data_IF_957364576987
#
_entry.id   IF_957364576987
#
_cell.length_a   1.000
_cell.length_b   1.000
_cell.length_c   1.000
_cell.angle_alpha   90.00
_cell.angle_beta   90.00
_cell.angle_gamma   90.00
#
_symmetry.space_group_name_H-M   'P 1'
#
loop_
_entity.id
_entity.type
_entity.pdbx_description
1 polymer ?
#
# COMPACT_ATOMS: atom_id res chain seq x y z
N UNK A 1 19.38 11.92 -12.12
CA UNK A 1 17.45 11.74 -11.78
C UNK A 1 17.38 10.45 -11.02
N UNK A 2 16.62 10.67 -10.28
CA UNK A 2 16.17 9.58 -9.09
C UNK A 2 15.13 9.43 -9.73
N UNK A 3 14.77 7.84 -9.59
CA UNK A 3 13.23 7.43 -9.91
C UNK A 3 12.28 7.43 -8.40
N UNK A 4 11.32 7.72 -8.77
CA UNK A 4 10.15 7.50 -8.06
C UNK A 4 9.57 6.15 -7.72
N UNK A 5 9.53 5.39 -6.73
CA UNK A 5 8.81 4.11 -6.55
C UNK A 5 7.76 4.65 -5.72
N UNK A 6 6.69 3.86 -5.74
CA UNK A 6 5.00 3.86 -5.37
C UNK A 6 4.61 2.84 -4.50
N UNK A 7 4.69 2.89 -3.68
CA UNK A 7 4.10 1.78 -2.89
C UNK A 7 3.16 2.02 -2.21
N UNK A 8 2.46 0.32 -1.28
CA UNK A 8 1.41 0.86 -0.33
C UNK A 8 1.67 -0.38 0.66
N UNK A 9 1.15 0.29 1.71
CA UNK A 9 0.41 -0.23 2.97
C UNK A 9 -0.82 -0.27 3.64
N UNK A 10 -1.59 -1.73 3.59
CA UNK A 10 -2.58 -1.00 4.59
C UNK A 10 -2.86 -2.32 5.48
N UNK A 11 -3.31 -2.26 6.52
CA UNK A 11 -3.13 -3.13 7.19
C UNK A 11 -4.78 -4.33 7.18
N UNK A 12 -4.46 -5.00 6.24
CA UNK A 12 -5.62 -6.27 5.48
C UNK A 12 -5.31 -7.56 5.70
N UNK A 13 -5.89 -8.34 6.25
CA UNK A 13 -5.74 -9.81 6.42
C UNK A 13 -5.45 -10.50 4.82
N UNK A 14 -4.36 -11.19 4.90
CA UNK A 14 -3.49 -11.48 3.90
C UNK A 14 -2.80 -12.75 4.10
N UNK A 15 -2.22 -13.66 3.17
CA UNK A 15 -1.36 -14.66 3.18
C UNK A 15 -0.56 -14.92 4.53
N UNK A 16 0.65 -13.29 4.68
CA UNK A 16 1.24 -13.27 5.45
C UNK A 16 1.33 -12.23 6.57
N UNK A 17 1.61 -12.69 7.89
CA UNK A 17 1.28 -11.26 9.20
C UNK A 17 1.93 -10.08 8.97
N UNK A 18 0.92 -9.38 9.94
CA UNK A 18 1.69 -7.95 9.50
C UNK A 18 3.42 -7.88 9.56
N UNK A 19 3.80 -8.24 10.50
CA UNK A 19 5.05 -8.18 10.86
C UNK A 19 6.38 -8.40 9.77
N UNK A 20 5.73 -9.88 9.03
CA UNK A 20 6.52 -9.99 7.59
C UNK A 20 5.99 -8.67 7.09
N UNK A 21 5.30 -8.00 6.61
CA UNK A 21 5.18 -7.02 5.67
C UNK A 21 5.94 -5.73 6.09
N UNK A 22 5.99 -5.38 7.58
CA UNK A 22 6.48 -3.85 7.96
C UNK A 22 8.65 -4.70 7.78
N UNK A 23 8.57 -5.46 8.02
CA UNK A 23 10.17 -6.51 7.65
C UNK A 23 10.45 -5.87 6.30
N UNK A 24 9.52 -6.17 5.14
CA UNK A 24 9.86 -6.05 3.87
C UNK A 24 10.16 -4.45 3.82
N UNK A 25 8.67 -3.69 4.35
CA UNK A 25 9.04 -2.27 4.33
C UNK A 25 10.49 -1.62 5.08
N UNK A 26 10.87 -2.49 5.69
CA UNK A 26 12.24 -1.84 6.03
C UNK A 26 13.43 -1.97 5.28
N UNK A 27 13.37 -2.27 4.42
CA UNK A 27 14.24 -2.73 3.42
C UNK A 27 14.08 -2.06 2.20
N UNK A 28 12.47 -1.38 1.99
CA UNK A 28 12.70 -0.39 1.07
C UNK A 28 12.78 0.77 1.76
N UNK A 29 12.76 1.24 3.42
CA UNK A 29 13.29 2.31 3.69
C UNK A 29 14.97 2.62 3.78
N UNK A 30 15.26 1.30 3.99
CA UNK A 30 17.12 1.47 4.37
C UNK A 30 17.30 2.10 2.74
N UNK A 31 16.80 1.41 1.57
CA UNK A 31 17.75 1.77 0.68
C UNK A 31 17.37 3.34 -0.02
N UNK A 32 16.41 3.88 0.16
CA UNK A 32 15.48 4.78 -0.04
C UNK A 32 16.56 5.98 -0.57
N UNK A 33 18.08 5.68 0.07
CA UNK A 33 19.70 6.73 -0.59
C UNK A 33 19.39 6.92 -2.52
N UNK A 34 19.01 5.51 -2.67
CA UNK A 34 19.23 5.28 -4.34
C UNK A 34 17.70 5.87 -5.27
N UNK A 35 16.77 6.12 -4.59
CA UNK A 35 15.35 6.77 -5.22
C UNK A 35 14.41 7.32 -4.21
N UNK A 36 13.51 7.94 -4.97
CA UNK A 36 12.03 8.78 -3.70
C UNK A 36 11.07 7.39 -3.55
N UNK A 37 11.06 7.81 -2.54
CA UNK A 37 9.47 6.07 -1.84
C UNK A 37 8.15 7.13 -1.66
N UNK A 38 7.48 7.04 -2.26
CA UNK A 38 6.12 7.84 -1.93
C UNK A 38 4.86 6.13 -1.55
N UNK A 39 4.77 6.06 -0.48
CA UNK A 39 3.93 5.25 0.43
C UNK A 39 2.87 5.58 0.49
N UNK A 40 1.19 4.93 -0.06
CA UNK A 40 0.04 4.99 -0.12
C UNK A 40 -0.47 4.19 1.05
N UNK A 41 -0.93 4.93 2.18
CA UNK A 41 -1.75 3.72 3.14
C UNK A 41 -3.31 4.60 3.85
N UNK A 42 -3.54 4.11 4.79
CA UNK A 42 -4.87 4.92 5.82
C UNK A 42 -4.52 5.66 7.00
N UNK A 43 -5.16 6.00 7.66
CA UNK A 43 -4.90 6.12 8.81
C UNK A 43 -3.99 5.46 9.72
N UNK A 44 -4.90 4.13 10.16
CA UNK A 44 -4.48 2.80 10.51
C UNK A 44 -2.70 2.62 10.13
N UNK A 45 -2.57 2.64 8.54
CA UNK A 45 -1.82 2.44 8.40
C UNK A 45 -0.22 3.50 8.60
N UNK A 46 -0.83 4.57 8.47
CA UNK A 46 0.53 5.43 8.74
C UNK A 46 1.07 5.54 9.78
N UNK A 47 -0.37 5.24 11.17
CA UNK A 47 0.45 4.97 12.49
C UNK A 47 0.63 3.87 13.03
N UNK A 48 0.74 2.96 12.32
CA UNK A 48 1.87 1.37 12.36
C UNK A 48 2.74 1.79 11.81
N UNK A 49 2.96 2.50 10.83
CA UNK A 49 4.26 2.55 10.38
C UNK A 49 5.25 3.82 11.03
N UNK A 50 4.52 4.75 11.37
CA UNK A 50 5.37 5.89 11.96
C UNK A 50 5.58 5.23 13.99
N UNK A 51 4.91 4.28 14.54
CA UNK A 51 5.05 3.51 15.57
C UNK A 51 6.29 2.34 15.72
N UNK A 52 6.08 1.84 14.28
CA UNK A 52 6.68 0.47 14.47
C UNK A 52 8.52 1.01 13.73
N UNK A 53 8.54 2.00 12.93
CA UNK A 53 9.87 2.41 12.10
C UNK A 53 9.95 3.88 13.31
N UNK A 54 11.84 4.05 13.32
CA UNK A 54 12.18 5.36 14.01
C UNK A 54 12.04 6.29 13.16
N UNK A 55 11.58 7.70 13.52
CA UNK A 55 11.00 9.01 13.16
C UNK A 55 12.00 9.21 12.02
N UNK A 56 13.51 9.10 12.33
CA UNK A 56 14.59 9.66 11.15
C UNK A 56 13.68 9.69 9.83
N UNK A 57 13.37 7.98 9.67
CA UNK A 57 12.68 7.43 8.16
C UNK A 57 11.99 8.61 7.36
N UNK A 58 10.73 8.98 8.08
CA UNK A 58 9.91 10.27 7.79
C UNK A 58 10.03 11.32 7.93
N UNK A 59 11.78 11.81 8.30
CA UNK A 59 11.55 12.98 8.32
C UNK A 59 12.35 13.33 7.24
N UNK A 60 13.06 12.19 6.41
CA UNK A 60 14.12 11.82 5.42
C UNK A 60 12.79 13.12 4.03
N UNK A 61 13.52 13.77 3.06
CA UNK A 61 12.46 14.54 1.81
C UNK A 61 12.45 13.37 0.53
N UNK A 62 13.19 12.43 1.11
CA UNK A 62 13.12 11.70 -0.02
C UNK A 62 11.86 10.36 0.46
N UNK A 63 11.34 10.54 1.35
CA UNK A 63 10.23 9.40 1.85
C UNK A 63 8.87 10.15 2.18
N UNK A 64 7.70 9.52 1.30
CA UNK A 64 6.68 10.63 1.92
C UNK A 64 5.03 9.58 2.13
N UNK A 65 5.20 9.57 3.16
CA UNK A 65 3.26 8.90 3.24
C UNK A 65 2.33 9.96 2.96
N UNK A 66 1.33 9.30 2.10
CA UNK A 66 0.25 9.63 1.02
C UNK A 66 -0.53 8.86 2.17
N UNK A 67 -1.65 9.61 2.95
CA UNK A 67 -2.58 9.20 3.45
C UNK A 67 -3.64 8.93 2.37
N UNK A 68 -4.12 7.65 1.86
CA UNK A 68 -5.52 7.74 0.80
C UNK A 68 -6.40 6.74 1.26
N UNK A 69 -7.67 6.79 1.92
CA UNK A 69 -8.48 6.18 2.55
C UNK A 69 -8.86 5.45 1.33
N UNK A 70 -9.00 3.79 1.85
CA UNK A 70 -9.51 3.07 1.27
C UNK A 70 -11.23 3.54 0.45
N UNK A 71 -11.88 3.94 0.74
CA UNK A 71 -12.81 4.51 0.49
C UNK A 71 -12.60 5.86 -0.90
N UNK A 72 -11.63 6.04 -1.35
CA UNK A 72 -10.72 7.28 -2.14
C UNK A 72 -10.30 6.17 -2.90
N UNK A 73 -9.98 5.02 -3.02
CA UNK A 73 -9.52 4.24 -4.27
C UNK A 73 -10.35 4.15 -5.85
N UNK A 74 -9.56 4.54 -6.53
CA UNK A 74 -10.76 4.52 -7.73
C UNK A 74 -11.57 3.26 -8.23
N UNK A 75 -10.85 2.06 -7.88
CA UNK A 75 -11.89 0.92 -7.62
C UNK A 75 -12.92 1.30 -6.50
N UNK A 76 -12.80 1.73 -5.54
CA UNK A 76 -13.85 1.41 -4.72
C UNK A 76 -15.35 1.45 -5.08
N UNK A 77 -15.78 2.79 -6.05
CA UNK A 77 -16.69 2.63 -6.87
C UNK A 77 -17.16 1.36 -7.27
N UNK A 78 -16.47 0.04 -7.41
CA UNK A 78 -16.96 -0.84 -7.92
C UNK A 78 -16.68 -2.18 -6.78
N UNK A 79 -16.79 -1.72 -5.30
CA UNK A 79 -17.14 -2.23 -3.96
C UNK A 79 -18.16 -3.75 -4.58
N UNK A 80 -19.14 -3.14 -4.95
CA UNK A 80 -20.10 -4.22 -4.79
C UNK A 80 -20.02 -5.61 -5.67
N UNK A 81 -19.08 -5.40 -6.64
CA UNK A 81 -18.26 -6.19 -8.09
C UNK A 81 -17.09 -7.66 -7.14
N UNK A 82 -16.71 -6.60 -6.44
CA UNK A 82 -15.50 -7.26 -5.69
C UNK A 82 -15.77 -8.09 -4.65
N UNK A 83 -16.63 -7.39 -3.39
CA UNK A 83 -17.20 -8.61 -2.95
C UNK A 83 -18.26 -9.84 -3.38
N UNK A 84 -19.10 -9.69 -4.42
CA UNK A 84 -19.58 -10.53 -5.09
C UNK A 84 -18.76 -11.24 -5.41
N UNK A 85 -17.64 -10.96 -6.41
CA UNK A 85 -16.59 -11.60 -6.98
C UNK A 85 -15.85 -12.52 -5.34
N UNK A 86 -15.57 -11.89 -4.82
CA UNK A 86 -14.83 -12.76 -3.68
C UNK A 86 -15.75 -13.69 -3.11
N UNK A 87 -17.24 -13.67 -2.86
CA UNK A 87 -17.82 -14.96 -2.18
C UNK A 87 -17.94 -16.07 -3.40
N UNK A 88 -18.04 -15.63 -4.42
CA UNK A 88 -17.77 -17.14 -5.51
C UNK A 88 -16.47 -17.18 -5.74
N UNK A 89 -15.43 -16.67 -5.87
CA UNK A 89 -14.24 -17.34 -5.82
C UNK A 89 -13.72 -18.07 -4.56
N UNK A 90 -13.68 -19.57 -4.64
CA UNK A 90 -13.26 -20.35 -3.86
C UNK A 90 -11.70 -20.59 -3.36
N UNK A 91 -10.94 -19.87 -4.63
CA UNK A 91 -9.25 -19.93 -4.44
C UNK A 91 -9.06 -19.00 -3.01
N UNK A 92 -10.20 -17.37 -3.10
CA UNK A 92 -9.47 -16.67 -2.24
C UNK A 92 -10.69 -16.54 -1.08
N UNK A 93 -11.44 -17.32 -0.91
CA UNK A 93 -12.50 -17.33 0.38
C UNK A 93 -12.20 -19.02 0.80
N UNK A 94 -11.59 -19.85 0.25
CA UNK A 94 -11.69 -21.40 0.88
C UNK A 94 -10.54 -21.59 1.63
N UNK A 95 -10.34 -22.77 1.25
CA UNK A 95 -9.18 -23.52 1.97
C UNK A 95 -7.74 -23.13 1.75
N UNK A 96 -7.74 -22.75 0.09
CA UNK A 96 -6.04 -22.09 0.08
C UNK A 96 -5.46 -21.08 0.91
N UNK A 97 -6.44 -19.84 0.14
CA UNK A 97 -6.34 -18.36 1.13
C UNK A 97 -7.58 -18.00 2.01
N UNK A 98 -7.41 -18.77 3.54
CA UNK A 98 -8.77 -18.71 4.44
C UNK A 98 -8.39 -17.63 5.19
N UNK A 99 -8.21 -16.47 4.82
CA UNK A 99 -7.97 -15.14 5.41
C UNK A 99 -7.81 -14.06 4.80
N UNK A 100 -8.33 -14.61 3.26
CA UNK A 100 -7.87 -12.95 2.39
C UNK A 100 -9.69 -12.22 2.65
N UNK A 101 -8.96 -11.25 2.72
CA UNK A 101 -10.39 -9.96 2.50
C UNK A 101 -10.56 -9.76 1.12
N UNK A 102 -12.13 -9.63 0.59
CA UNK A 102 -11.98 -8.65 -0.28
C UNK A 102 -11.53 -7.34 -0.89
N UNK A 103 -11.34 -6.82 0.07
CA UNK A 103 -10.55 -5.45 0.14
C UNK A 103 -8.98 -5.91 -0.54
N UNK A 104 -8.46 -6.60 -0.19
CA UNK A 104 -7.12 -7.27 -0.68
C UNK A 104 -6.90 -7.36 -2.19
N UNK A 105 -7.92 -8.22 -2.78
CA UNK A 105 -8.33 -8.23 -3.81
C UNK A 105 -8.06 -7.31 -5.09
N UNK A 106 -9.22 -5.96 -4.31
CA UNK A 106 -9.29 -4.47 -4.51
C UNK A 106 -8.06 -3.64 -4.65
N UNK A 107 -7.11 -4.09 -3.54
CA UNK A 107 -6.01 -3.57 -3.52
C UNK A 107 -5.08 -4.31 -4.46
N UNK A 108 -5.08 -5.30 -4.94
CA UNK A 108 -4.04 -5.40 -5.98
C UNK A 108 -4.67 -4.92 -7.41
N UNK A 109 -5.64 -4.72 -7.37
CA UNK A 109 -6.26 -3.56 -9.02
C UNK A 109 -5.54 -2.36 -8.60
N UNK A 110 -5.86 -2.00 -7.08
CA UNK A 110 -5.81 -0.14 -7.21
C UNK A 110 -4.31 -0.34 -7.21
N UNK A 111 -3.35 -0.85 -7.46
CA UNK A 111 -1.76 -0.72 -7.41
C UNK A 111 -1.23 0.11 -8.62
N UNK A 112 -1.84 0.17 -9.48
CA UNK A 112 -2.02 0.94 -11.01
C UNK A 112 -2.08 2.42 -10.73
N UNK A 113 -3.12 2.69 -10.14
CA UNK A 113 -3.62 3.58 -9.81
C UNK A 113 -2.74 4.57 -8.69
N UNK A 114 -2.07 3.82 -7.53
CA UNK A 114 -0.70 4.83 -6.99
C UNK A 114 -0.02 4.99 -7.71
N UNK A 115 0.20 4.42 -8.31
CA UNK A 115 1.54 4.91 -9.59
C UNK A 115 1.40 5.96 -10.66
N UNK A 116 -0.14 5.97 -11.00
CA UNK A 116 -0.36 6.89 -11.83
C UNK A 116 -0.44 8.20 -11.08
N UNK A 117 -1.20 8.26 -9.83
CA UNK A 117 -1.40 9.63 -8.22
C UNK A 117 0.01 9.63 -8.14
N UNK A 118 1.03 8.97 -7.87
CA UNK A 118 2.54 9.46 -8.16
C UNK A 118 2.72 10.20 -9.33
N UNK A 119 2.89 9.79 -10.54
CA UNK A 119 3.10 10.45 -11.64
C UNK A 119 1.95 12.00 -11.88
N UNK A 120 1.16 11.75 -11.40
CA UNK A 120 0.27 13.02 -11.48
C UNK A 120 0.95 14.08 -10.42
N UNK A 121 1.01 13.71 -9.35
CA UNK A 121 0.94 14.64 -8.19
C UNK A 121 2.50 15.45 -8.23
N UNK A 122 3.08 14.66 -8.40
CA UNK A 122 4.93 14.84 -8.58
C UNK A 122 5.41 15.31 -7.52
N UNK A 123 5.05 14.43 -6.16
CA UNK A 123 5.60 14.41 -4.90
C UNK A 123 6.73 14.77 -4.76
N UNK A 124 7.90 14.83 -5.42
CA UNK A 124 9.57 14.82 -5.63
C UNK A 124 9.76 15.74 -7.22
N UNK A 125 10.73 16.46 -6.79
CA UNK A 125 11.03 17.91 -7.49
C UNK A 125 11.70 16.95 -9.21
N UNK A 126 11.99 15.80 -9.21
CA UNK A 126 13.06 15.80 -10.25
C UNK A 126 12.23 14.47 -11.34
N UNK A 127 10.77 14.00 -10.54
CA UNK A 127 10.25 12.93 -11.25
C UNK A 127 9.03 12.86 -12.36
#
# INVERSE_FOLDING_TARGET
MLVTFATCWYALNSKFPADTYLQWMKHLLESVNHYYLVIFTDDAGEKMLREHFAPYYFENTDIKIVVKPIEQWYNYKYKSNWIENHKKNTLLNGSINLNTEWTLNMLWSEKVHFVNDARLNQYFPET
#
